data_IF_502988043785
#
_entry.id   IF_502988043785
#
_cell.length_a   1.000
_cell.length_b   1.000
_cell.length_c   1.000
_cell.angle_alpha   90.00
_cell.angle_beta   90.00
_cell.angle_gamma   90.00
#
_symmetry.space_group_name_H-M   'P 1'
#
loop_
_entity.id
_entity.type
_entity.pdbx_description
1 polymer ?
#
# COMPACT_ATOMS: atom_id res chain seq x y z
N UNK A 1 21.20 -12.15 16.37
CA UNK A 1 20.14 -11.03 15.56
C UNK A 1 19.47 -11.66 14.46
N UNK A 2 18.67 -12.12 14.18
CA UNK A 2 17.25 -12.25 13.74
C UNK A 2 17.82 -11.94 12.40
N UNK A 3 17.76 -12.12 11.59
CA UNK A 3 17.52 -11.79 10.05
C UNK A 3 16.09 -11.36 9.51
N UNK A 4 15.81 -10.14 8.92
CA UNK A 4 14.26 -9.85 8.71
C UNK A 4 14.49 -10.44 7.30
N UNK A 5 15.03 -11.37 6.65
CA UNK A 5 14.79 -11.72 6.01
C UNK A 5 13.43 -12.22 4.91
N UNK A 6 12.30 -12.39 6.17
CA UNK A 6 10.99 -12.68 5.63
C UNK A 6 10.31 -11.84 5.58
N UNK A 7 10.33 -10.37 6.44
CA UNK A 7 10.06 -9.40 6.58
C UNK A 7 10.31 -8.15 5.25
N UNK A 8 9.29 -7.08 5.05
CA UNK A 8 9.73 -6.72 3.93
C UNK A 8 10.28 -4.99 4.42
N UNK A 9 11.21 -4.74 3.67
CA UNK A 9 11.80 -3.52 3.69
C UNK A 9 11.26 -2.36 3.50
N UNK A 10 10.37 -1.57 4.54
CA UNK A 10 9.34 -0.61 4.42
C UNK A 10 10.02 0.37 4.43
N UNK A 11 9.90 1.35 3.53
CA UNK A 11 10.67 2.42 2.74
C UNK A 11 10.44 3.39 4.04
N UNK A 12 10.82 4.15 3.93
CA UNK A 12 11.34 5.58 5.04
C UNK A 12 10.00 6.40 5.13
N UNK A 13 9.45 6.59 6.26
CA UNK A 13 8.34 7.88 6.00
C UNK A 13 8.30 9.26 5.29
N UNK A 14 9.65 9.33 4.82
CA UNK A 14 9.66 10.29 4.14
C UNK A 14 10.00 10.11 2.19
N UNK A 15 10.19 8.90 2.16
CA UNK A 15 9.58 8.39 1.13
C UNK A 15 8.24 7.68 0.52
N UNK A 16 7.68 7.31 1.43
CA UNK A 16 6.27 7.30 1.54
C UNK A 16 5.67 8.96 1.55
N UNK A 17 6.34 9.29 1.99
CA UNK A 17 5.45 10.89 1.85
C UNK A 17 5.72 11.45 0.80
N UNK A 18 6.87 11.13 0.43
CA UNK A 18 6.78 11.65 -1.64
C UNK A 18 6.35 10.87 -2.42
N UNK A 19 6.15 9.83 -2.45
CA UNK A 19 5.49 8.95 -3.37
C UNK A 19 4.02 9.69 -3.31
N UNK A 20 2.99 9.92 -2.03
CA UNK A 20 2.58 10.17 -1.84
C UNK A 20 1.73 11.53 -2.78
N UNK A 21 2.43 12.64 -2.30
CA UNK A 21 2.56 13.93 -2.63
C UNK A 21 2.63 13.61 -4.14
N UNK A 22 3.49 12.75 -4.85
CA UNK A 22 3.62 12.98 -6.59
C UNK A 22 2.21 12.48 -7.44
N UNK A 23 1.79 11.08 -6.26
CA UNK A 23 0.79 10.42 -7.06
C UNK A 23 -0.63 11.08 -5.88
N UNK A 24 -1.03 12.33 -5.49
CA UNK A 24 -1.60 12.93 -5.01
C UNK A 24 -2.58 11.68 -4.15
N UNK A 25 -2.02 10.98 -2.98
CA UNK A 25 -2.36 9.85 -2.46
C UNK A 25 -2.85 10.90 -0.72
N UNK A 26 -3.88 10.73 -0.44
CA UNK A 26 -4.16 11.30 0.80
C UNK A 26 -4.44 10.91 1.99
N UNK A 27 -3.88 9.22 1.75
CA UNK A 27 -3.86 8.57 2.59
C UNK A 27 -3.21 6.82 2.30
N UNK A 28 -2.49 6.00 3.19
CA UNK A 28 -1.47 5.50 2.26
C UNK A 28 -1.41 3.99 3.07
N UNK A 29 -1.82 3.10 3.54
CA UNK A 29 -2.10 2.10 4.77
C UNK A 29 -1.17 0.38 4.21
N UNK A 30 -0.82 -0.18 5.13
CA UNK A 30 -0.77 -1.59 4.49
C UNK A 30 -1.53 -2.10 5.41
N UNK A 31 -1.97 -3.35 4.88
CA UNK A 31 -3.23 -3.96 5.20
C UNK A 31 -2.81 -5.44 5.29
N UNK A 32 -3.45 -6.64 5.42
CA UNK A 32 -3.24 -8.38 4.73
C UNK A 32 -2.01 -8.74 5.80
N UNK A 33 -1.25 -9.86 5.10
CA UNK A 33 -0.80 -10.57 5.83
C UNK A 33 0.56 -9.75 6.41
N UNK A 34 1.17 -8.96 5.82
CA UNK A 34 2.20 -8.24 6.65
C UNK A 34 1.95 -7.53 8.14
N UNK A 35 0.73 -7.34 8.37
CA UNK A 35 0.69 -7.29 9.88
C UNK A 35 0.23 -8.44 10.16
N UNK A 36 -0.11 -9.89 9.85
CA UNK A 36 -0.30 -10.79 10.82
C UNK A 36 0.61 -11.69 11.27
N UNK A 37 1.64 -11.53 10.93
CA UNK A 37 2.50 -12.29 10.80
C UNK A 37 3.03 -13.23 10.50
N UNK A 38 2.33 -13.66 9.21
CA UNK A 38 2.14 -14.76 8.48
C UNK A 38 3.04 -14.36 6.77
N UNK A 39 3.35 -13.14 6.87
CA UNK A 39 4.46 -13.07 5.88
C UNK A 39 5.34 -13.40 5.70
N UNK A 40 5.71 -13.63 4.70
CA UNK A 40 6.80 -14.90 3.78
C UNK A 40 6.91 -14.12 2.07
N UNK A 41 8.48 -15.10 1.82
CA UNK A 41 9.19 -14.47 0.44
C UNK A 41 8.48 -14.80 -0.04
N UNK A 42 6.98 -15.42 -0.33
CA UNK A 42 6.06 -15.54 -1.80
C UNK A 42 4.91 -14.64 -1.08
N UNK A 43 4.73 -13.47 -0.67
CA UNK A 43 3.77 -12.86 0.09
C UNK A 43 4.11 -11.51 -0.76
N UNK A 44 2.61 -11.29 -1.09
CA UNK A 44 2.66 -9.49 -1.84
C UNK A 44 2.48 -8.68 -0.63
N UNK A 45 3.40 -7.38 -0.70
CA UNK A 45 2.73 -6.48 0.00
C UNK A 45 1.22 -6.01 -0.55
N UNK A 46 0.16 -5.48 0.15
CA UNK A 46 -0.70 -5.36 0.02
C UNK A 46 -0.95 -4.17 0.95
N UNK A 47 -1.62 -2.96 -0.25
CA UNK A 47 -1.26 -1.83 0.00
C UNK A 47 -2.97 -1.19 0.15
N UNK A 48 -2.93 -0.10 0.75
CA UNK A 48 -4.68 0.57 0.19
C UNK A 48 -3.97 1.69 0.30
N UNK A 49 -4.73 2.93 -0.83
CA UNK A 49 -4.69 4.15 -1.01
C UNK A 49 -6.18 4.70 -1.08
N UNK A 50 -5.94 5.82 -1.00
CA UNK A 50 -7.02 6.66 -1.09
C UNK A 50 -6.64 8.09 -1.57
N UNK A 51 -6.92 8.08 -3.16
CA UNK A 51 -6.64 9.10 -3.99
C UNK A 51 -7.45 10.74 -3.80
N UNK A 52 -7.06 11.65 -3.69
CA UNK A 52 -7.03 12.61 -3.81
C UNK A 52 -8.46 12.56 -5.07
N UNK A 53 -9.71 13.33 -4.34
CA UNK A 53 -11.17 13.41 -5.59
C UNK A 53 -10.94 13.60 -6.74
N UNK A 54 -10.11 14.87 -6.91
CA UNK A 54 -9.47 15.21 -8.35
C UNK A 54 -8.47 14.82 -9.38
N UNK A 55 -7.59 13.27 -8.66
CA UNK A 55 -7.01 13.07 -9.12
C UNK A 55 -6.74 12.61 -10.46
N UNK A 56 -5.96 13.01 -11.60
CA UNK A 56 -6.65 12.64 -12.94
C UNK A 56 -6.14 11.32 -13.75
N UNK A 57 -5.91 10.47 -12.64
CA UNK A 57 -5.44 9.27 -12.78
C UNK A 57 -6.34 8.56 -13.85
N UNK A 58 -5.78 7.56 -14.83
CA UNK A 58 -6.22 6.80 -15.69
C UNK A 58 -5.59 5.70 -15.50
N UNK A 59 -6.09 4.46 -15.82
CA UNK A 59 -5.36 2.84 -15.66
C UNK A 59 -3.77 2.89 -16.32
N UNK A 60 -2.92 3.95 -16.65
CA UNK A 60 -1.73 3.94 -17.08
C UNK A 60 -1.37 4.96 -16.05
N UNK A 61 -1.53 5.44 -15.62
CA UNK A 61 -0.57 6.06 -14.49
C UNK A 61 -0.94 5.31 -13.03
N UNK A 62 -1.98 4.23 -13.08
CA UNK A 62 -2.22 3.20 -12.05
C UNK A 62 -1.30 1.63 -11.73
N UNK A 63 -0.77 1.88 -13.08
CA UNK A 63 0.21 0.77 -13.32
C UNK A 63 1.55 1.36 -12.81
N UNK A 64 1.76 2.45 -13.34
CA UNK A 64 3.20 3.04 -12.98
C UNK A 64 2.85 3.02 -11.75
N UNK A 65 1.91 3.60 -10.69
CA UNK A 65 2.21 3.26 -9.37
C UNK A 65 2.73 2.01 -8.68
N UNK A 66 1.84 1.13 -9.63
CA UNK A 66 2.25 -0.29 -9.31
C UNK A 66 3.69 -0.48 -9.47
N UNK A 67 4.02 -0.05 -10.43
CA UNK A 67 5.70 -0.35 -10.95
C UNK A 67 6.51 0.38 -9.84
N UNK A 68 6.16 1.52 -9.24
CA UNK A 68 7.14 2.60 -8.41
C UNK A 68 7.50 1.53 -6.69
N UNK A 69 6.34 0.80 -6.81
CA UNK A 69 6.08 0.66 -5.30
C UNK A 69 6.78 -0.74 -5.33
N UNK A 70 6.60 -1.49 -6.19
CA UNK A 70 7.43 -2.69 -6.64
C UNK A 70 8.77 -2.64 -6.18
N UNK A 71 9.38 -1.43 -6.68
CA UNK A 71 10.52 -1.05 -6.76
C UNK A 71 11.08 -0.36 -5.31
N UNK A 72 10.16 -0.05 -4.67
CA UNK A 72 10.65 0.79 -3.46
C UNK A 72 10.40 -0.20 -2.29
N UNK A 73 9.40 -1.30 -2.35
CA UNK A 73 9.64 -2.31 -1.40
C UNK A 73 10.38 -3.98 -1.70
N UNK A 74 10.67 -3.31 -2.87
CA UNK A 74 11.49 -4.37 -3.10
C UNK A 74 11.23 -5.88 -3.40
N UNK A 75 9.18 -6.11 -3.83
CA UNK A 75 8.43 -7.07 -4.39
C UNK A 75 7.30 -6.84 -4.54
N UNK A 76 6.63 -7.89 -5.14
CA UNK A 76 5.33 -7.81 -5.91
C UNK A 76 4.26 -6.98 -5.07
N UNK A 77 3.75 -6.22 -5.18
CA UNK A 77 2.66 -5.63 -4.88
C UNK A 77 1.35 -5.44 -4.83
N UNK A 78 -0.07 -5.49 -4.28
CA UNK A 78 -1.26 -5.60 -4.54
C UNK A 78 -1.83 -4.18 -3.61
N UNK A 79 -1.80 -3.42 -5.13
CA UNK A 79 -2.24 -1.96 -4.89
C UNK A 79 -4.19 -1.97 -4.76
N UNK A 80 -4.70 -1.19 -4.00
CA UNK A 80 -6.42 -1.76 -3.90
C UNK A 80 -6.51 0.09 -3.35
N UNK A 81 -7.51 0.74 -3.94
CA UNK A 81 -8.17 1.88 -4.01
C UNK A 81 -9.22 2.00 -3.05
N UNK A 82 -9.23 3.15 -1.82
CA UNK A 82 -10.21 2.45 -0.94
C UNK A 82 -11.51 2.76 -2.11
N UNK A 83 -11.81 3.90 -2.76
CA UNK A 83 -13.01 4.22 -3.26
C UNK A 83 -13.53 2.89 -4.16
N UNK A 84 -12.84 1.94 -4.09
CA UNK A 84 -13.20 0.59 -5.17
C UNK A 84 -13.73 -0.52 -4.06
N UNK A 85 -13.47 -0.06 -2.84
CA UNK A 85 -13.58 -1.43 -2.51
C UNK A 85 -15.21 -1.46 -1.89
N UNK A 86 -16.22 -1.81 -2.57
CA UNK A 86 -17.63 -2.08 -2.47
C UNK A 86 -18.14 -3.28 -1.97
N UNK A 87 -17.37 -4.24 -1.71
CA UNK A 87 -17.69 -5.59 -0.97
C UNK A 87 -17.72 -4.86 0.47
N UNK A 88 -18.85 -4.52 1.52
CA UNK A 88 -18.92 -4.09 2.22
C UNK A 88 -17.96 -5.15 3.81
N UNK A 89 -18.38 -6.43 3.74
CA UNK A 89 -17.78 -7.33 4.27
C UNK A 89 -15.80 -6.95 4.32
N UNK A 90 -15.32 -7.29 3.31
CA UNK A 90 -13.95 -6.81 2.59
C UNK A 90 -13.42 -5.39 3.48
N UNK A 91 -14.26 -4.48 3.11
CA UNK A 91 -13.85 -3.32 3.13
C UNK A 91 -13.86 -2.56 5.23
N UNK A 92 -15.09 -3.47 5.89
CA UNK A 92 -14.90 -3.46 6.83
C UNK A 92 -13.79 -3.85 7.75
N UNK A 93 -13.54 -4.99 7.04
CA UNK A 93 -12.53 -5.82 7.63
C UNK A 93 -10.55 -5.27 7.57
N UNK A 94 -10.86 -4.47 5.97
CA UNK A 94 -9.65 -3.62 5.38
C UNK A 94 -9.39 -2.52 6.48
N UNK A 95 -10.41 -1.92 6.63
CA UNK A 95 -10.39 -0.23 7.17
C UNK A 95 -9.85 -0.41 8.54
N UNK A 96 -10.61 -1.75 9.68
CA UNK A 96 -10.35 -2.29 11.09
C UNK A 96 -9.17 -2.50 10.91
N UNK A 97 -7.70 -3.21 10.16
CA UNK A 97 -6.84 -3.87 10.27
C UNK A 97 -6.02 -3.60 9.41
N UNK A 98 -5.60 -2.13 9.41
CA UNK A 98 -4.76 -1.73 8.80
C UNK A 98 -3.44 -0.63 9.20
N UNK A 99 -2.62 -0.51 8.80
CA UNK A 99 -1.51 0.12 9.51
C UNK A 99 -1.73 1.48 8.54
N UNK A 100 -2.22 2.55 9.25
CA UNK A 100 -1.80 3.94 8.33
C UNK A 100 0.34 4.58 8.42
N UNK A 101 0.37 4.90 7.20
CA UNK A 101 2.03 5.20 7.05
C UNK A 101 2.20 6.49 6.35
N UNK A 102 0.92 6.68 5.76
CA UNK A 102 0.47 8.22 5.47
C UNK A 102 -0.56 9.00 5.60
N UNK A 103 -1.08 9.57 5.98
CA UNK A 103 -2.10 10.60 6.05
C UNK A 103 -1.80 12.31 6.08
N UNK A 104 -2.84 12.73 4.74
CA UNK A 104 -2.78 14.35 4.54
C UNK A 104 -3.35 14.84 5.74
#
# INVERSE_FOLDING_TARGET
MVPVASAPAVPPAEVIAAFCRKWRIVEFSLFGSILRGDFNLGSDVDILVDLAPDAPWSLYEWTEMIEELRELFGRDVDLVEKSGLRNPFRRHEILNNREILYAA
#
